data_IF_545897526846
#
_entry.id   IF_545897526846
#
_cell.length_a   1.000
_cell.length_b   1.000
_cell.length_c   1.000
_cell.angle_alpha   90.00
_cell.angle_beta   90.00
_cell.angle_gamma   90.00
#
_symmetry.space_group_name_H-M   'P 1'
#
loop_
_entity.id
_entity.type
_entity.pdbx_description
1 polymer ?
#
# COMPACT_ATOMS: atom_id res chain seq x y z
N UNK A 1 -44.89 -2.05 31.43
CA UNK A 1 -43.70 -3.08 31.76
C UNK A 1 -43.44 -4.17 30.78
N UNK A 2 -42.32 -4.33 30.48
CA UNK A 2 -41.68 -4.85 29.67
C UNK A 2 -39.62 -5.28 29.53
N UNK A 3 -39.58 -5.91 30.59
CA UNK A 3 -38.23 -5.89 30.69
C UNK A 3 -37.39 -7.34 31.01
N UNK A 4 -38.02 -8.59 29.74
CA UNK A 4 -37.93 -9.67 29.77
C UNK A 4 -37.91 -9.96 28.46
N UNK A 5 -36.69 -9.51 27.37
CA UNK A 5 -35.83 -9.88 26.74
C UNK A 5 -35.18 -11.49 26.87
N UNK A 6 -35.12 -12.05 26.37
CA UNK A 6 -34.62 -13.58 26.09
C UNK A 6 -32.62 -12.84 26.95
N UNK A 7 -32.64 -13.10 27.96
CA UNK A 7 -30.86 -12.94 28.12
C UNK A 7 -30.32 -13.83 28.08
N UNK A 8 -29.10 -13.64 27.08
CA UNK A 8 -27.86 -14.45 27.25
C UNK A 8 -27.70 -15.31 28.80
N UNK A 9 -27.59 -16.60 29.22
CA UNK A 9 -27.34 -17.03 29.81
C UNK A 9 -25.69 -16.51 30.79
N UNK A 10 -25.51 -16.16 31.89
CA UNK A 10 -24.25 -14.96 32.71
C UNK A 10 -23.97 -14.11 32.47
N UNK A 11 -25.11 -13.43 31.99
CA UNK A 11 -24.83 -11.64 31.91
C UNK A 11 -26.29 -11.13 32.75
N UNK A 12 -25.89 -10.27 33.72
CA UNK A 12 -26.89 -9.00 34.37
C UNK A 12 -27.42 -8.13 33.93
N UNK A 13 -27.29 -7.80 32.67
CA UNK A 13 -27.64 -6.87 31.39
C UNK A 13 -27.09 -5.63 31.53
N UNK A 14 -25.76 -5.50 32.57
CA UNK A 14 -25.10 -4.15 32.97
C UNK A 14 -24.12 -3.85 31.50
N UNK A 15 -23.68 -4.97 31.18
CA UNK A 15 -22.75 -5.20 30.18
C UNK A 15 -23.08 -4.52 28.71
N UNK A 16 -24.29 -4.14 27.95
CA UNK A 16 -24.59 -4.04 26.96
C UNK A 16 -23.89 -2.53 26.57
N UNK A 17 -23.52 -1.48 27.27
CA UNK A 17 -22.74 -0.35 26.67
C UNK A 17 -21.61 -1.40 26.01
N UNK A 18 -20.74 -1.99 27.10
CA UNK A 18 -19.61 -2.74 26.95
C UNK A 18 -19.28 -4.22 25.46
N UNK A 19 -20.52 -4.82 25.44
CA UNK A 19 -20.19 -5.41 24.26
C UNK A 19 -20.86 -4.34 22.83
N UNK A 20 -21.57 -3.31 22.82
CA UNK A 20 -21.72 -2.40 21.94
C UNK A 20 -20.24 -2.01 21.27
N UNK A 21 -19.59 -1.55 22.10
CA UNK A 21 -18.26 -1.29 21.83
C UNK A 21 -17.13 -2.02 21.35
N UNK A 22 -17.45 -3.16 21.70
CA UNK A 22 -16.54 -4.37 21.55
C UNK A 22 -16.94 -4.89 20.14
N UNK A 23 -18.15 -4.79 19.74
CA UNK A 23 -19.38 -4.96 18.50
C UNK A 23 -19.01 -4.33 17.42
N UNK A 24 -18.87 -2.82 17.53
CA UNK A 24 -18.13 -1.52 16.78
C UNK A 24 -16.77 -1.95 16.48
N UNK A 25 -16.34 -2.30 17.25
CA UNK A 25 -14.59 -2.22 17.03
C UNK A 25 -13.98 -3.64 16.28
N UNK A 26 -15.21 -4.38 16.49
CA UNK A 26 -14.90 -5.44 15.40
C UNK A 26 -15.06 -4.98 14.13
N UNK A 27 -16.51 -4.77 13.63
CA UNK A 27 -17.02 -4.64 12.85
C UNK A 27 -16.30 -3.38 11.93
N UNK A 28 -15.86 -2.50 12.43
CA UNK A 28 -15.10 -1.53 11.98
C UNK A 28 -13.29 -2.29 11.31
N UNK A 29 -12.87 -3.04 12.11
CA UNK A 29 -11.93 -3.81 11.96
C UNK A 29 -11.48 -4.70 10.86
N UNK A 30 -13.03 -5.16 10.91
CA UNK A 30 -13.32 -5.89 9.22
C UNK A 30 -13.78 -5.57 8.61
N UNK A 31 -13.99 -4.07 8.35
CA UNK A 31 -14.60 -3.06 7.42
C UNK A 31 -12.87 -2.51 6.51
N UNK A 32 -12.19 -2.21 7.10
CA UNK A 32 -11.01 -1.82 7.10
C UNK A 32 -9.91 -2.92 6.28
N UNK A 33 -9.98 -3.75 6.99
CA UNK A 33 -9.06 -4.80 6.71
C UNK A 33 -9.85 -5.59 4.95
N UNK A 34 -10.87 -5.22 5.10
CA UNK A 34 -11.72 -5.18 2.86
C UNK A 34 -11.25 -3.82 2.58
N UNK A 35 -11.10 -3.21 2.91
CA UNK A 35 -10.57 -1.90 2.25
C UNK A 35 -9.08 -2.35 1.58
N UNK A 36 -8.36 -2.54 2.60
CA UNK A 36 -7.05 -2.52 2.79
C UNK A 36 -6.61 -3.53 1.72
N UNK A 37 -7.00 -4.61 1.66
CA UNK A 37 -7.59 -5.48 0.89
C UNK A 37 -7.54 -5.16 -1.02
N UNK A 38 -8.89 -3.95 -1.04
CA UNK A 38 -9.41 -3.76 -2.03
C UNK A 38 -8.01 -3.00 -2.52
N UNK A 39 -7.28 -1.80 -1.82
CA UNK A 39 -6.46 -0.94 -2.18
C UNK A 39 -5.19 -2.01 -2.67
N UNK A 40 -5.35 -2.15 -2.10
CA UNK A 40 -3.56 -3.73 -2.14
C UNK A 40 -3.71 -3.92 -3.41
N UNK A 41 -4.70 -4.82 -4.29
CA UNK A 41 -5.44 -5.18 -5.51
C UNK A 41 -5.28 -4.13 -6.38
N UNK A 42 -5.73 -3.11 -5.79
CA UNK A 42 -5.62 -2.00 -7.13
C UNK A 42 -4.01 -1.44 -7.11
N UNK A 43 -3.55 -1.07 -5.89
CA UNK A 43 -1.84 -0.99 -6.08
C UNK A 43 -0.93 -1.95 -6.90
N UNK A 44 -1.85 -3.53 -6.81
CA UNK A 44 -0.93 -4.49 -7.48
C UNK A 44 -1.48 -4.34 -8.77
N UNK A 45 -2.30 -3.84 -9.25
CA UNK A 45 -2.47 -3.64 -10.64
C UNK A 45 -1.77 -3.09 -11.56
N UNK A 46 -1.69 -1.70 -10.32
CA UNK A 46 -0.58 -0.64 -11.90
C UNK A 46 0.81 -1.14 -11.08
N UNK A 47 0.97 -1.76 -10.34
CA UNK A 47 2.50 -1.98 -9.89
C UNK A 47 2.90 -3.57 -11.03
N UNK A 48 1.94 -4.25 -11.78
CA UNK A 48 2.05 -5.17 -12.39
C UNK A 48 2.15 -4.46 -13.97
N UNK A 49 1.96 -3.09 -14.46
CA UNK A 49 2.57 -2.18 -15.66
C UNK A 49 4.33 -1.92 -15.42
N UNK A 50 4.49 -1.62 -14.26
CA UNK A 50 5.99 -1.23 -14.17
C UNK A 50 7.00 -1.51 -13.78
N UNK A 51 7.08 -3.42 -13.18
CA UNK A 51 7.34 -4.63 -12.84
C UNK A 51 7.73 -4.59 -14.75
N UNK A 52 6.63 -4.94 -15.61
CA UNK A 52 6.77 -4.93 -16.68
C UNK A 52 7.83 -3.86 -17.22
N UNK A 53 7.64 -2.61 -17.56
CA UNK A 53 8.16 -1.92 -18.02
C UNK A 53 9.90 -1.54 -17.47
N UNK A 54 9.98 -2.06 -16.25
CA UNK A 54 11.76 -2.03 -15.63
C UNK A 54 12.66 -3.54 -15.47
N UNK A 55 11.23 -4.22 -15.82
CA UNK A 55 11.80 -5.83 -15.96
C UNK A 55 12.50 -6.25 -16.87
N UNK A 56 11.50 -5.23 -17.94
CA UNK A 56 12.01 -5.57 -19.39
C UNK A 56 13.14 -4.90 -19.85
N UNK A 57 13.44 -3.79 -19.19
CA UNK A 57 15.05 -3.51 -19.57
C UNK A 57 15.76 -4.33 -19.13
N UNK A 58 15.58 -4.33 -17.69
CA UNK A 58 16.53 -5.46 -17.15
C UNK A 58 16.96 -6.52 -18.12
N UNK A 59 15.76 -7.19 -18.37
CA UNK A 59 16.22 -8.34 -19.40
C UNK A 59 16.70 -8.42 -20.35
N UNK A 60 16.32 -7.25 -20.98
CA UNK A 60 16.57 -7.29 -23.02
C UNK A 60 17.68 -6.58 -22.60
N UNK A 61 18.41 -4.72 -22.12
CA UNK A 61 19.44 -4.58 -22.06
C UNK A 61 20.21 -4.95 -21.41
N UNK A 62 19.85 -5.39 -20.44
CA UNK A 62 21.18 -5.15 -18.94
C UNK A 62 21.91 -6.84 -19.24
N UNK A 63 20.92 -7.78 -18.77
CA UNK A 63 21.43 -9.03 -18.73
C UNK A 63 21.62 -9.50 -20.17
N UNK A 64 20.69 -9.04 -21.12
CA UNK A 64 20.78 -9.30 -23.02
C UNK A 64 20.32 -11.25 -22.53
N UNK A 65 19.25 -11.50 -21.88
CA UNK A 65 18.65 -12.75 -21.60
C UNK A 65 17.97 -13.53 -22.75
N UNK A 66 17.42 -12.73 -23.33
CA UNK A 66 16.65 -12.45 -24.55
C UNK A 66 16.37 -11.29 -25.31
N UNK A 67 16.20 -11.68 -27.13
CA UNK A 67 15.88 -10.71 -27.82
C UNK A 67 14.80 -9.55 -27.57
N UNK A 68 14.92 -8.76 -27.54
CA UNK A 68 13.81 -7.38 -27.48
C UNK A 68 12.54 -7.92 -28.10
N UNK A 69 11.30 -8.33 -27.80
CA UNK A 69 9.99 -8.71 -28.56
C UNK A 69 9.77 -7.59 -29.73
N UNK A 70 8.93 -8.02 -30.52
CA UNK A 70 8.37 -6.52 -31.79
C UNK A 70 7.50 -6.02 -30.63
N UNK A 71 6.50 -6.01 -29.93
CA UNK A 71 5.44 -5.46 -29.15
C UNK A 71 6.60 -4.51 -28.26
N UNK A 72 7.68 -4.86 -27.40
CA UNK A 72 8.33 -4.05 -26.97
C UNK A 72 8.89 -3.02 -28.08
N UNK A 73 9.85 -2.93 -28.92
CA UNK A 73 10.18 -2.49 -29.40
C UNK A 73 9.51 -0.94 -30.11
N UNK A 74 7.99 -1.19 -30.16
CA UNK A 74 7.21 -0.54 -31.09
C UNK A 74 6.54 0.54 -29.46
N UNK A 75 7.03 -0.20 -28.41
CA UNK A 75 6.15 0.97 -27.34
C UNK A 75 7.19 2.22 -27.51
N UNK A 76 8.78 1.55 -28.00
CA UNK A 76 9.64 2.91 -27.12
C UNK A 76 9.83 3.51 -26.07
N UNK A 77 9.81 2.92 -24.82
CA UNK A 77 9.78 3.18 -23.65
C UNK A 77 11.02 3.52 -23.61
N UNK A 78 11.14 5.34 -22.76
CA UNK A 78 12.87 5.52 -21.84
C UNK A 78 12.91 4.51 -20.95
N UNK A 79 14.66 4.67 -20.66
CA UNK A 79 14.70 3.68 -19.68
C UNK A 79 14.38 4.35 -18.27
N UNK A 80 14.20 3.03 -17.26
CA UNK A 80 13.52 3.33 -16.15
C UNK A 80 14.13 4.28 -15.03
N UNK A 81 13.59 5.51 -14.68
CA UNK A 81 14.18 6.57 -13.97
C UNK A 81 14.64 5.26 -12.65
N UNK A 82 15.95 6.19 -11.81
CA UNK A 82 16.14 5.68 -10.63
C UNK A 82 14.69 5.25 -9.93
N UNK A 83 14.03 6.30 -9.51
CA UNK A 83 12.60 5.78 -8.44
C UNK A 83 11.96 4.97 -8.72
N UNK A 84 11.96 4.32 -9.69
CA UNK A 84 10.63 3.97 -10.58
C UNK A 84 11.77 2.13 -9.95
N UNK A 85 12.98 1.70 -9.84
CA UNK A 85 13.45 0.72 -9.54
C UNK A 85 13.21 0.55 -8.18
N UNK A 86 13.35 1.61 -7.10
CA UNK A 86 12.62 1.75 -5.97
C UNK A 86 11.50 1.74 -5.22
N UNK A 87 10.28 1.67 -5.96
CA UNK A 87 9.09 1.87 -6.14
C UNK A 87 8.32 0.33 -7.08
N UNK A 88 9.08 -0.38 -7.55
CA UNK A 88 8.73 -1.51 -7.74
C UNK A 88 9.02 -2.49 -6.50
N UNK A 89 9.77 -2.05 -5.48
CA UNK A 89 9.82 -2.51 -4.00
C UNK A 89 8.53 -2.73 -2.99
N UNK A 90 7.61 -1.81 -3.49
CA UNK A 90 6.03 -1.19 -3.05
C UNK A 90 5.52 -2.39 -2.51
N UNK A 91 5.30 -3.65 -3.38
CA UNK A 91 4.95 -4.86 -2.83
C UNK A 91 5.33 -5.21 -1.46
N UNK A 92 6.34 -5.14 -0.50
CA UNK A 92 6.74 -5.12 0.48
C UNK A 92 6.02 -4.81 1.59
N UNK A 93 5.57 -3.71 1.38
CA UNK A 93 4.19 -3.45 2.50
C UNK A 93 3.07 -4.20 2.55
N UNK A 94 2.55 -4.90 1.63
CA UNK A 94 1.96 -6.04 1.21
C UNK A 94 1.86 -7.60 2.01
N UNK A 95 2.94 -7.61 1.88
CA UNK A 95 3.56 -9.21 2.24
C UNK A 95 3.81 -9.09 3.65
N UNK A 96 3.79 -7.56 4.19
CA UNK A 96 4.25 -7.72 5.36
C UNK A 96 2.33 -7.54 6.27
N UNK A 97 1.34 -6.53 5.51
CA UNK A 97 -0.07 -6.60 6.05
C UNK A 97 -0.64 -7.60 6.17
N UNK A 98 -0.28 -8.66 5.01
CA UNK A 98 -1.61 -9.62 4.99
C UNK A 98 -1.39 -10.50 6.10
N UNK A 99 -0.22 -11.36 6.73
CA UNK A 99 -0.34 -11.99 7.84
C UNK A 99 -0.68 -11.09 8.99
N UNK A 100 -0.83 -10.13 9.25
CA UNK A 100 -0.66 -9.27 10.17
C UNK A 100 -2.50 -9.30 10.57
N UNK A 101 -3.48 -9.20 9.22
CA UNK A 101 -4.59 -8.92 9.38
C UNK A 101 -5.42 -10.69 10.51
N UNK A 102 -4.75 -11.66 10.19
CA UNK A 102 -5.14 -13.12 10.43
C UNK A 102 -5.32 -13.26 12.00
N UNK A 103 -4.07 -12.72 12.31
CA UNK A 103 -3.58 -12.55 13.78
C UNK A 103 -3.89 -11.11 14.42
N UNK A 104 -4.27 -10.45 13.89
CA UNK A 104 -4.07 -8.99 14.44
C UNK A 104 -2.98 -8.58 14.99
N UNK A 105 -1.79 -9.11 14.03
CA UNK A 105 -0.25 -8.68 14.49
C UNK A 105 -0.25 -6.99 14.78
N UNK A 106 -0.11 -6.24 15.82
CA UNK A 106 0.20 -4.68 15.57
C UNK A 106 1.52 -4.94 15.13
N UNK A 107 2.67 -5.36 15.06
CA UNK A 107 4.05 -5.49 15.20
C UNK A 107 3.95 -5.30 13.32
N UNK A 108 3.83 -6.16 12.50
CA UNK A 108 3.58 -6.58 11.32
C UNK A 108 3.00 -5.36 10.75
N UNK A 109 1.62 -5.16 11.48
CA UNK A 109 0.79 -3.65 10.62
C UNK A 109 1.72 -2.84 10.55
N UNK A 110 2.40 -1.86 11.77
CA UNK A 110 2.92 -0.67 12.12
C UNK A 110 4.17 -1.08 10.80
N UNK A 111 4.93 -2.09 10.91
CA UNK A 111 6.06 -2.41 10.15
C UNK A 111 5.77 -2.17 8.41
N UNK A 112 4.67 -2.81 7.82
CA UNK A 112 3.60 -2.43 6.71
C UNK A 112 3.91 -0.96 6.54
N UNK A 113 2.78 -0.32 7.60
CA UNK A 113 2.88 1.04 7.36
C UNK A 113 4.01 1.83 7.05
N UNK A 114 5.16 2.03 7.89
CA UNK A 114 6.22 2.63 7.86
C UNK A 114 6.99 1.91 6.44
N UNK A 115 6.90 0.63 5.86
CA UNK A 115 7.76 0.07 4.79
C UNK A 115 6.70 0.81 3.32
N UNK A 116 5.31 1.42 3.91
CA UNK A 116 4.35 2.06 2.59
C UNK A 116 5.00 3.39 2.34
N UNK A 117 5.29 3.81 3.41
CA UNK A 117 5.85 4.97 3.52
C UNK A 117 6.77 5.44 2.84
N UNK A 118 7.98 4.58 2.91
CA UNK A 118 9.32 4.53 2.36
C UNK A 118 9.30 3.78 1.12
N UNK A 119 8.54 2.70 0.96
CA UNK A 119 8.71 2.19 -0.83
C UNK A 119 7.64 2.63 -1.50
N UNK A 120 6.46 3.26 -0.88
CA UNK A 120 5.24 3.84 -1.42
C UNK A 120 5.55 5.31 -2.16
N UNK A 121 5.20 5.90 -0.69
CA UNK A 121 4.68 7.54 -0.95
C UNK A 121 6.18 8.03 -1.61
N UNK A 122 7.50 7.95 -0.80
CA UNK A 122 8.80 8.71 -0.77
C UNK A 122 9.33 8.47 -2.60
N UNK A 123 9.70 7.22 -3.11
CA UNK A 123 10.04 7.02 -4.50
C UNK A 123 9.03 7.52 -4.89
N UNK A 124 7.86 8.11 -4.82
CA UNK A 124 6.65 8.55 -5.72
C UNK A 124 6.86 10.11 -6.02
N UNK A 125 7.06 10.40 -5.01
CA UNK A 125 7.28 11.81 -4.28
C UNK A 125 8.66 13.00 -4.97
N UNK A 126 9.89 11.44 -4.75
CA UNK A 126 11.62 11.77 -5.58
C UNK A 126 10.77 11.78 -7.26
N UNK A 127 10.14 11.27 -7.66
CA UNK A 127 9.92 10.83 -9.46
C UNK A 127 9.13 12.00 -9.43
N UNK A 128 7.89 12.70 -8.84
CA UNK A 128 6.82 13.76 -9.23
C UNK A 128 8.23 14.91 -9.25
N UNK A 129 9.41 15.20 -8.20
CA UNK A 129 10.03 16.40 -8.44
C UNK A 129 10.89 16.12 -9.55
N UNK A 130 11.66 15.12 -9.89
CA UNK A 130 12.09 14.81 -10.44
C UNK A 130 11.45 15.00 -11.80
N UNK A 131 10.23 14.96 -12.72
CA UNK A 131 9.82 15.41 -13.80
C UNK A 131 9.19 16.70 -13.93
N UNK A 132 9.33 16.75 -12.67
CA UNK A 132 9.17 18.58 -12.47
C UNK A 132 9.54 19.44 -13.94
N UNK A 133 10.26 19.36 -14.15
CA UNK A 133 11.53 20.27 -15.34
C UNK A 133 11.11 19.74 -16.76
N UNK A 134 10.89 18.83 -16.78
CA UNK A 134 9.99 18.10 -18.09
C UNK A 134 8.80 18.45 -18.20
N UNK A 135 7.96 18.72 -17.09
CA UNK A 135 6.80 19.11 -17.05
C UNK A 135 6.43 20.87 -17.22
N UNK A 136 7.49 21.40 -17.16
CA UNK A 136 7.31 23.07 -17.11
C UNK A 136 8.33 23.11 -18.80
N UNK A 137 8.92 22.41 -19.18
CA UNK A 137 9.40 22.62 -21.13
C UNK A 137 8.23 21.80 -21.87
N UNK A 138 7.54 20.91 -21.84
CA UNK A 138 6.80 20.68 -22.14
C UNK A 138 5.62 21.76 -22.21
N UNK A 139 4.97 22.34 -21.22
CA UNK A 139 4.06 23.37 -21.07
C UNK A 139 4.69 24.52 -21.50
N UNK A 140 5.81 24.43 -21.88
CA UNK A 140 6.32 26.23 -22.51
C UNK A 140 6.76 25.88 -23.74
N UNK A 141 7.07 24.64 -24.43
CA UNK A 141 7.58 24.64 -25.76
C UNK A 141 6.42 23.39 -26.68
N UNK A 142 5.26 22.95 -26.06
CA UNK A 142 4.49 22.17 -26.38
C UNK A 142 4.99 21.22 -26.91
N UNK A 143 4.69 20.72 -28.24
CA UNK A 143 5.12 19.28 -29.12
C UNK A 143 6.37 19.55 -29.33
N UNK A 144 7.40 20.83 -29.37
CA UNK A 144 8.65 21.48 -29.90
C UNK A 144 9.48 20.65 -28.63
N UNK A 145 9.34 20.59 -27.55
CA UNK A 145 10.02 20.16 -26.40
C UNK A 145 10.71 18.98 -26.49
N UNK A 146 11.87 18.85 -26.12
CA UNK A 146 12.43 17.13 -26.39
C UNK A 146 12.40 16.25 -25.53
N UNK A 147 10.55 16.18 -24.94
CA UNK A 147 10.44 15.38 -24.01
C UNK A 147 10.24 13.78 -24.29
N UNK A 148 10.40 12.57 -23.70
CA UNK A 148 10.28 11.52 -24.25
C UNK A 148 8.45 11.45 -24.60
N UNK A 149 8.42 10.46 -25.47
CA UNK A 149 6.93 10.61 -26.08
C UNK A 149 6.81 8.71 -25.66
N UNK A 150 5.71 8.40 -25.07
CA UNK A 150 4.89 7.15 -25.06
C UNK A 150 4.52 6.77 -26.70
N UNK A 151 5.03 6.35 -27.43
CA UNK A 151 4.82 5.20 -28.63
C UNK A 151 4.85 6.38 -29.61
N UNK A 152 5.70 7.57 -29.57
CA UNK A 152 5.88 8.55 -30.70
C UNK A 152 5.04 9.92 -30.72
N UNK A 153 3.92 9.67 -30.24
CA UNK A 153 2.90 10.51 -29.95
C UNK A 153 2.43 11.07 -28.70
N UNK A 154 2.63 10.52 -27.43
CA UNK A 154 1.55 11.24 -26.24
C UNK A 154 2.77 11.29 -25.17
N UNK A 155 3.22 12.23 -24.54
CA UNK A 155 3.90 12.98 -23.82
C UNK A 155 4.18 11.88 -22.56
N UNK A 156 5.43 11.75 -22.12
CA UNK A 156 5.49 10.34 -20.81
C UNK A 156 5.28 11.08 -19.83
N UNK A 157 5.15 12.48 -19.68
CA UNK A 157 5.49 13.36 -18.55
C UNK A 157 4.21 13.42 -17.77
N UNK A 158 2.90 13.44 -18.93
CA UNK A 158 1.46 13.44 -18.49
C UNK A 158 0.91 11.81 -18.01
N UNK A 159 2.03 11.23 -18.56
CA UNK A 159 1.10 9.64 -17.95
C UNK A 159 1.97 9.86 -16.71
N UNK A 160 3.42 10.44 -16.93
CA UNK A 160 4.05 10.24 -15.07
C UNK A 160 2.92 10.82 -13.98
N UNK A 161 2.09 12.06 -14.20
CA UNK A 161 1.57 12.84 -13.18
C UNK A 161 0.36 11.96 -13.11
N UNK A 162 -0.17 11.52 -14.37
CA UNK A 162 -1.79 10.94 -14.23
C UNK A 162 -1.51 9.58 -13.12
N UNK A 163 -0.16 8.87 -13.05
CA UNK A 163 0.21 7.15 -12.02
C UNK A 163 0.43 8.29 -11.07
N UNK A 164 1.08 9.18 -10.99
CA UNK A 164 1.30 10.03 -9.20
C UNK A 164 0.37 9.96 -8.62
N UNK A 165 -0.78 10.54 -9.16
CA UNK A 165 -1.79 11.21 -9.24
C UNK A 165 -2.81 9.76 -8.31
N UNK A 166 -2.48 9.19 -8.94
CA UNK A 166 -3.95 7.77 -8.69
C UNK A 166 -2.91 6.74 -7.56
N UNK A 167 -1.45 6.88 -7.41
CA UNK A 167 -0.61 6.15 -6.57
C UNK A 167 -0.89 7.00 -5.16
N UNK A 168 -0.74 8.37 -5.40
CA UNK A 168 -0.74 8.89 -4.12
C UNK A 168 -2.49 8.84 -3.25
N UNK A 169 -3.24 8.55 -3.99
CA UNK A 169 -4.52 8.48 -3.73
C UNK A 169 -4.65 6.94 -2.71
N UNK A 170 -4.28 6.09 -3.63
CA UNK A 170 -4.23 4.74 -3.30
C UNK A 170 -3.43 4.41 -2.48
N UNK A 171 -1.92 5.06 -2.45
CA UNK A 171 -1.59 4.66 -1.10
C UNK A 171 -1.69 5.35 0.03
N UNK A 172 -2.14 6.76 0.20
CA UNK A 172 -2.78 7.93 0.82
C UNK A 172 -3.79 7.41 2.11
N UNK A 173 -4.76 6.85 0.96
CA UNK A 173 -6.27 5.70 1.46
C UNK A 173 -5.82 4.58 2.28
N UNK A 174 -4.55 3.54 1.65
CA UNK A 174 -4.17 2.66 2.25
C UNK A 174 -3.87 2.89 3.31
N UNK A 175 -2.60 3.74 3.79
CA UNK A 175 -2.18 4.41 5.29
C UNK A 175 -2.79 5.01 5.74
N UNK A 176 -3.90 5.64 5.06
CA UNK A 176 -5.24 6.09 6.12
C UNK A 176 -5.71 5.30 6.79
N UNK A 177 -6.20 3.96 6.73
CA UNK A 177 -7.09 3.32 6.67
C UNK A 177 -6.36 2.38 7.57
N UNK A 178 -4.51 1.72 7.37
CA UNK A 178 -3.95 1.10 8.21
C UNK A 178 -4.09 1.90 9.58
N UNK A 179 -3.29 3.18 9.94
CA UNK A 179 -3.18 3.97 10.88
C UNK A 179 -4.79 3.73 11.67
N UNK A 180 -6.14 4.09 11.13
CA UNK A 180 -7.12 3.40 11.58
C UNK A 180 -7.26 1.95 12.36
N UNK A 181 -6.74 0.91 11.78
CA UNK A 181 -6.78 -0.15 11.67
C UNK A 181 -5.78 -0.70 12.99
N UNK A 182 -4.70 -0.07 13.25
CA UNK A 182 -3.94 -0.09 14.31
C UNK A 182 -4.53 0.92 15.46
N UNK A 183 -4.95 1.58 15.20
CA UNK A 183 -5.70 2.76 16.40
C UNK A 183 -6.66 1.82 17.35
N UNK A 184 -7.66 0.96 16.46
CA UNK A 184 -8.98 0.11 16.56
C UNK A 184 -8.31 -1.09 17.65
N UNK A 185 -7.07 -1.37 16.92
CA UNK A 185 -6.51 -3.07 17.67
C UNK A 185 -5.84 -2.65 19.33
N UNK A 186 -5.18 -1.33 18.72
CA UNK A 186 -4.78 -0.58 20.28
C UNK A 186 -5.97 -0.37 21.47
N UNK A 187 -6.99 -0.61 21.33
CA UNK A 187 -7.73 -0.16 22.52
C UNK A 187 -8.79 -1.44 22.28
N UNK A 188 -8.17 -2.54 21.75
CA UNK A 188 -8.76 -4.07 22.20
C UNK A 188 -7.99 -4.55 23.30
N UNK A 189 -8.76 -4.70 24.37
CA UNK A 189 -8.09 -5.39 25.37
C UNK A 189 -7.45 -6.57 25.11
N UNK A 190 -8.29 -7.37 24.11
CA UNK A 190 -7.67 -8.83 24.07
C UNK A 190 -6.40 -8.97 23.87
N UNK A 191 -6.23 -7.91 22.27
CA UNK A 191 -5.03 -7.83 21.42
C UNK A 191 -3.81 -7.10 23.03
N UNK A 192 -4.20 -6.40 23.90
CA UNK A 192 -3.16 -5.99 24.40
C UNK A 192 -2.63 -6.66 25.41
N UNK A 193 -3.88 -7.66 26.25
CA UNK A 193 -3.19 -9.16 27.07
C UNK A 193 -2.69 -9.65 26.36
N UNK A 194 -2.71 -10.71 25.20
CA UNK A 194 -2.05 -11.26 24.12
C UNK A 194 -1.05 -10.42 23.51
N UNK A 195 -0.60 -9.04 23.31
CA UNK A 195 1.20 -8.89 23.58
C UNK A 195 2.04 -8.69 24.87
N UNK A 196 0.54 -8.33 26.04
CA UNK A 196 1.81 -8.56 27.28
C UNK A 196 1.91 -10.30 27.47
N UNK A 197 1.60 -11.20 27.34
CA UNK A 197 1.40 -12.59 27.60
C UNK A 197 2.69 -12.66 27.01
N UNK A 198 2.89 -12.72 25.40
CA UNK A 198 4.16 -12.58 24.41
C UNK A 198 5.21 -12.22 24.95
N UNK A 199 5.10 -10.80 25.66
CA UNK A 199 6.39 -9.77 26.52
C UNK A 199 7.25 -11.03 27.61
N UNK A 200 6.10 -11.30 28.60
CA UNK A 200 6.40 -11.84 29.31
C UNK A 200 7.36 -12.94 28.95
N UNK A 201 7.08 -13.68 28.26
CA UNK A 201 6.79 -15.15 27.47
C UNK A 201 8.48 -14.85 26.87
N UNK A 202 8.99 -14.32 26.35
CA UNK A 202 10.41 -13.51 25.87
C UNK A 202 11.32 -13.68 27.07
N UNK A 203 10.84 -12.88 28.14
CA UNK A 203 12.02 -12.55 28.96
C UNK A 203 12.57 -13.96 30.10
N UNK A 204 11.01 -14.68 30.23
CA UNK A 204 11.67 -15.80 30.94
C UNK A 204 12.19 -17.40 30.17
N UNK A 205 12.56 -17.02 28.33
CA UNK A 205 13.70 -17.81 28.24
C UNK A 205 14.86 -17.30 27.65
N UNK A 206 15.53 -15.60 27.96
CA UNK A 206 16.63 -15.08 27.93
C UNK A 206 17.13 -15.30 29.68
N UNK A 207 16.18 -16.03 30.84
CA UNK A 207 16.73 -17.00 31.86
C UNK A 207 17.42 -17.83 31.93
#
# INVERSE_FOLDING_TARGET
MSSTGARAVGTDGTDFKHRQRVAASIKLSVQYKFYLKLLFALHFLILLPLWAKVGGELIFDQFKLMKQPKLWRRMDLPNAYPWEYIWCLSFIPIILAIPSFQKNRLLLLKLSYYSQFLFGITPCAIGLGSQFPELIDYIRFGEQSKVPTFSGSFPMVILWYLFFLAVFQIQGFSMYFTFNLLNAWRRDPIILKQSADKTQNIDKKDE
#
